data_IF_070323938987
#
_entry.id   IF_070323938987
#
_cell.length_a   1.000
_cell.length_b   1.000
_cell.length_c   1.000
_cell.angle_alpha   90.00
_cell.angle_beta   90.00
_cell.angle_gamma   90.00
#
_symmetry.space_group_name_H-M   'P 1'
#
loop_
_entity.id
_entity.type
_entity.pdbx_description
1 polymer ?
#
# COMPACT_ATOMS: atom_id res chain seq x y z
N UNK A 1 -12.82 5.75 4.43
CA UNK A 1 -12.77 7.41 3.17
C UNK A 1 -11.48 7.03 2.39
N UNK A 2 -11.64 7.87 1.41
CA UNK A 2 -10.85 7.97 0.21
C UNK A 2 -11.04 9.33 -0.28
N UNK A 3 -10.38 9.79 -1.43
CA UNK A 3 -9.96 10.67 -2.26
C UNK A 3 -10.00 10.23 -3.49
N UNK A 4 -10.45 10.71 -4.60
CA UNK A 4 -10.45 10.76 -6.01
C UNK A 4 -10.13 11.49 -7.27
N UNK A 5 -8.97 11.77 -7.50
CA UNK A 5 -8.74 13.07 -8.35
C UNK A 5 -9.03 12.03 -10.03
N UNK A 6 -9.77 13.41 -10.47
CA UNK A 6 -10.38 12.87 -11.83
C UNK A 6 -9.57 13.24 -13.07
N UNK A 7 -8.93 13.73 -14.03
CA UNK A 7 -8.42 14.59 -14.55
C UNK A 7 -9.80 15.21 -15.33
N UNK A 8 -9.39 16.18 -16.31
CA UNK A 8 -10.76 16.68 -17.09
C UNK A 8 -10.69 15.93 -18.44
N UNK A 9 -11.99 15.54 -18.55
CA UNK A 9 -12.18 14.56 -19.52
C UNK A 9 -12.01 14.69 -20.93
N UNK A 10 -11.90 13.79 -21.44
CA UNK A 10 -12.17 13.52 -23.09
C UNK A 10 -13.47 12.85 -22.43
N UNK A 11 -15.00 13.34 -22.85
CA UNK A 11 -16.03 12.53 -23.08
C UNK A 11 -15.51 10.87 -23.62
N UNK A 12 -16.30 9.97 -22.88
CA UNK A 12 -16.57 8.47 -23.09
C UNK A 12 -14.76 7.87 -23.28
N UNK A 13 -13.74 8.12 -22.30
CA UNK A 13 -12.99 7.24 -21.92
C UNK A 13 -12.53 6.26 -20.80
N UNK A 14 -12.55 5.32 -20.72
CA UNK A 14 -12.27 4.62 -19.54
C UNK A 14 -10.86 5.13 -19.06
N UNK A 15 -10.75 5.92 -17.87
CA UNK A 15 -9.52 6.53 -17.83
C UNK A 15 -8.34 5.41 -16.77
N UNK A 16 -7.28 4.87 -16.84
CA UNK A 16 -6.35 4.15 -16.35
C UNK A 16 -6.14 4.66 -15.10
N UNK A 17 -6.11 3.90 -13.89
CA UNK A 17 -6.08 4.27 -12.71
C UNK A 17 -4.26 3.88 -11.83
N UNK A 18 -4.40 5.12 -11.01
CA UNK A 18 -3.42 5.06 -10.08
C UNK A 18 -3.96 5.16 -8.60
N UNK A 19 -3.05 3.82 -7.87
CA UNK A 19 -3.29 3.73 -6.14
C UNK A 19 -2.19 4.63 -5.79
N UNK A 20 -2.38 5.55 -4.71
CA UNK A 20 -1.80 6.04 -3.88
C UNK A 20 -1.92 6.15 -2.50
N UNK A 21 -0.84 5.35 -1.87
CA UNK A 21 -1.34 4.53 -0.83
C UNK A 21 -0.42 5.83 0.53
N UNK A 22 -0.57 5.91 1.44
CA UNK A 22 0.01 6.80 2.25
C UNK A 22 0.68 6.21 3.39
N UNK A 23 1.69 6.58 4.06
CA UNK A 23 2.47 6.53 5.18
C UNK A 23 1.83 6.43 6.45
N UNK A 24 2.33 5.95 7.77
CA UNK A 24 2.07 6.11 9.01
C UNK A 24 1.31 7.58 9.43
N UNK A 25 0.55 7.14 9.97
CA UNK A 25 -0.26 8.54 10.91
C UNK A 25 -1.33 9.23 9.97
N UNK A 26 -1.15 9.19 8.53
CA UNK A 26 -1.56 9.86 7.28
C UNK A 26 -2.95 9.34 7.42
N UNK A 27 -3.74 10.60 6.96
CA UNK A 27 -4.73 10.18 6.14
C UNK A 27 -5.13 10.41 4.59
N UNK A 28 -6.42 10.10 3.36
CA UNK A 28 -6.04 9.99 2.33
C UNK A 28 -5.87 11.39 1.74
N UNK A 29 -5.51 12.29 2.51
CA UNK A 29 -5.18 13.57 2.17
C UNK A 29 -3.71 14.36 2.12
N UNK A 30 -3.04 13.20 2.90
CA UNK A 30 -1.27 13.68 3.12
C UNK A 30 -1.06 13.28 1.69
N UNK A 31 -1.16 12.44 1.00
CA UNK A 31 -0.73 12.16 -0.19
C UNK A 31 -1.21 13.18 -1.59
N UNK A 32 -2.80 13.07 -1.15
CA UNK A 32 -3.18 14.04 -2.23
C UNK A 32 -3.15 15.45 -2.31
N UNK A 33 -2.75 16.16 -1.49
CA UNK A 33 -2.30 17.73 -0.95
C UNK A 33 -0.72 17.94 -1.01
N UNK A 34 0.23 16.65 -0.87
CA UNK A 34 1.89 16.82 -0.54
C UNK A 34 2.34 16.69 -1.89
N UNK A 35 1.86 15.41 -2.28
CA UNK A 35 2.62 15.04 -3.60
C UNK A 35 2.88 15.50 -4.83
N UNK A 36 1.75 16.32 -5.01
CA UNK A 36 1.49 17.18 -6.21
C UNK A 36 1.11 16.57 -7.49
N UNK A 37 0.69 14.98 -7.37
CA UNK A 37 0.46 14.23 -7.81
C UNK A 37 -0.37 14.33 -9.13
N UNK A 38 -1.35 15.31 -9.01
CA UNK A 38 -2.60 16.10 -9.60
C UNK A 38 -1.85 16.82 -11.18
N UNK A 39 -1.23 17.60 -11.02
CA UNK A 39 -0.69 17.94 -12.15
C UNK A 39 -0.18 16.98 -13.39
N UNK A 40 0.66 15.96 -13.05
CA UNK A 40 1.44 15.04 -13.59
C UNK A 40 0.07 13.87 -14.25
N UNK A 41 -0.96 13.55 -13.39
CA UNK A 41 -2.12 12.71 -13.60
C UNK A 41 -3.18 13.46 -14.29
N UNK A 42 -2.94 14.82 -14.16
CA UNK A 42 -4.08 15.54 -15.80
C UNK A 42 -3.16 15.50 -16.92
N UNK A 43 -2.23 15.76 -17.00
CA UNK A 43 -1.39 15.63 -18.14
C UNK A 43 -1.41 14.12 -18.77
N UNK A 44 -0.89 13.44 -17.87
CA UNK A 44 -1.20 11.93 -18.33
C UNK A 44 -2.56 11.02 -18.42
N UNK A 45 -3.35 11.96 -18.27
CA UNK A 45 -4.95 11.16 -18.47
C UNK A 45 -5.13 10.43 -17.17
N UNK A 46 -4.52 9.87 -15.89
CA UNK A 46 -4.65 9.13 -14.98
C UNK A 46 -5.38 9.36 -14.01
N UNK A 47 -6.59 8.69 -13.61
CA UNK A 47 -6.92 8.97 -12.28
C UNK A 47 -6.39 8.51 -11.13
N UNK A 48 -5.79 9.23 -10.29
CA UNK A 48 -5.47 9.01 -8.62
C UNK A 48 -6.51 8.49 -7.52
N UNK A 49 -6.42 7.37 -7.18
CA UNK A 49 -7.59 6.92 -5.80
C UNK A 49 -6.63 7.18 -4.68
N UNK A 50 -6.82 8.10 -3.94
CA UNK A 50 -6.29 7.86 -2.20
C UNK A 50 -6.89 7.11 -1.23
N UNK A 51 -6.48 5.87 -1.21
CA UNK A 51 -7.36 5.31 0.41
C UNK A 51 -6.88 6.13 1.76
N UNK A 52 -7.65 6.15 2.86
CA UNK A 52 -7.23 6.21 4.27
C UNK A 52 -6.40 4.93 4.59
N UNK A 53 -5.58 5.47 5.40
CA UNK A 53 -4.65 4.19 6.24
C UNK A 53 -5.30 3.31 7.08
N UNK A 54 -6.51 3.47 7.94
CA UNK A 54 -6.92 3.12 8.45
C UNK A 54 -8.65 2.97 8.50
N UNK A 55 -9.43 2.18 9.31
CA UNK A 55 -10.28 2.40 9.68
C UNK A 55 -10.43 4.01 10.76
N UNK A 56 -11.57 4.55 10.70
CA UNK A 56 -11.52 5.66 11.54
C UNK A 56 -12.95 5.78 11.93
N UNK A 57 -13.04 6.29 13.80
CA UNK A 57 -14.04 6.67 14.21
C UNK A 57 -13.94 6.40 15.72
N UNK A 58 -14.91 7.13 16.67
CA UNK A 58 -14.84 7.15 18.00
C UNK A 58 -15.49 5.57 18.28
N UNK A 59 -15.99 5.07 17.76
CA UNK A 59 -16.34 3.39 18.18
C UNK A 59 -15.03 2.35 17.37
N UNK A 60 -13.98 3.00 16.72
CA UNK A 60 -13.13 1.75 16.08
C UNK A 60 -11.72 1.87 17.29
N UNK A 61 -11.39 0.72 17.16
CA UNK A 61 -9.95 0.28 18.37
C UNK A 61 -9.38 1.78 17.82
N UNK A 62 -8.09 2.11 19.07
CA UNK A 62 -7.33 2.99 18.64
C UNK A 62 -6.32 2.36 19.64
N UNK A 63 -4.98 3.16 19.68
CA UNK A 63 -3.75 3.24 20.14
C UNK A 63 -2.99 4.17 20.50
N UNK A 64 -2.62 4.60 21.84
CA UNK A 64 -1.66 5.74 22.04
C UNK A 64 -0.13 5.83 21.61
N UNK A 65 -0.12 4.39 21.29
CA UNK A 65 1.05 4.33 19.94
C UNK A 65 1.16 4.90 18.31
N UNK A 66 2.05 5.86 17.80
CA UNK A 66 1.71 6.25 16.55
C UNK A 66 1.75 4.96 15.84
N UNK A 67 2.18 4.07 15.83
CA UNK A 67 2.36 3.04 14.92
C UNK A 67 1.15 1.19 15.11
N UNK A 68 0.00 1.83 15.66
CA UNK A 68 -1.19 0.59 16.54
C UNK A 68 -2.09 1.77 15.90
N UNK A 69 -3.23 1.40 15.75
CA UNK A 69 -4.73 2.19 15.64
C UNK A 69 -4.91 2.71 14.38
N UNK A 70 -5.46 4.08 14.95
CA UNK A 70 -6.19 4.77 13.96
C UNK A 70 -4.95 5.50 12.82
N UNK A 71 -5.06 5.14 11.80
CA UNK A 71 -3.66 5.94 11.07
C UNK A 71 -2.42 4.59 10.41
N UNK A 72 -2.60 3.32 11.32
CA UNK A 72 -1.56 2.64 11.16
C UNK A 72 -2.40 1.30 10.83
N UNK A 73 -3.13 1.35 9.79
CA UNK A 73 -3.73 0.17 9.52
C UNK A 73 -2.93 -0.82 8.65
N UNK A 74 -1.69 -0.91 8.32
CA UNK A 74 -0.54 -1.34 7.84
C UNK A 74 -0.92 -2.59 6.50
N UNK A 75 -2.35 -2.10 6.03
CA UNK A 75 -3.06 -2.56 4.38
C UNK A 75 -3.15 -3.89 4.92
N UNK A 76 -3.52 -4.47 5.81
CA UNK A 76 -3.55 -5.92 6.42
C UNK A 76 -5.41 -6.25 6.92
N UNK A 77 -6.02 -7.51 7.23
CA UNK A 77 -7.27 -7.93 7.48
C UNK A 77 -6.34 -8.06 9.29
N UNK A 78 -6.29 -7.56 10.26
CA UNK A 78 -6.28 -8.19 11.44
C UNK A 78 -7.02 -9.33 12.07
N UNK A 79 -6.62 -10.10 13.18
CA UNK A 79 -6.92 -11.59 13.15
C UNK A 79 -7.48 -11.54 14.56
N UNK A 80 -6.45 -10.31 15.63
CA UNK A 80 -6.89 -10.55 16.51
C UNK A 80 -7.65 -9.22 17.25
N UNK A 81 -8.16 -9.58 18.20
CA UNK A 81 -8.77 -8.42 19.13
C UNK A 81 -7.80 -7.33 19.90
N UNK A 82 -8.50 -6.14 19.79
CA UNK A 82 -9.54 -5.49 19.02
C UNK A 82 -9.78 -5.07 17.91
N UNK A 83 -8.67 -5.43 17.19
CA UNK A 83 -8.61 -5.39 15.83
C UNK A 83 -9.71 -5.82 14.88
N UNK A 84 -9.85 -7.04 15.06
CA UNK A 84 -9.99 -7.55 13.67
C UNK A 84 -11.51 -7.49 13.32
N UNK A 85 -12.13 -6.85 14.53
CA UNK A 85 -13.39 -6.23 13.77
C UNK A 85 -13.94 -5.46 12.31
N UNK A 86 -12.91 -4.37 12.58
CA UNK A 86 -12.60 -2.85 11.90
C UNK A 86 -11.41 -2.80 11.01
N UNK A 87 -10.13 -3.65 11.51
CA UNK A 87 -8.93 -3.04 11.16
C UNK A 87 -9.26 -4.76 9.58
N UNK A 88 -9.51 -4.50 8.50
CA UNK A 88 -9.85 -5.26 7.29
C UNK A 88 -8.87 -4.45 5.94
N UNK A 89 -8.01 -3.84 6.26
CA UNK A 89 -7.43 -2.64 5.02
C UNK A 89 -7.11 -3.36 3.91
N UNK A 90 -6.72 -4.84 4.33
CA UNK A 90 -6.59 -5.83 2.76
C UNK A 90 -7.95 -5.36 1.87
N UNK A 91 -8.73 -6.11 2.58
CA UNK A 91 -10.23 -6.43 1.68
C UNK A 91 -10.57 -4.93 1.41
N UNK A 92 -10.55 -3.93 2.31
CA UNK A 92 -10.85 -2.29 1.66
C UNK A 92 -10.45 -1.89 0.23
N UNK A 93 -9.02 -2.53 0.84
CA UNK A 93 -7.95 -1.55 -0.78
C UNK A 93 -7.93 -2.86 -2.28
N UNK A 94 -8.38 -4.52 -1.91
CA UNK A 94 -8.96 -4.96 -3.23
C UNK A 94 -9.80 -5.61 -3.75
N UNK A 95 -10.74 -5.32 -2.27
CA UNK A 95 -12.23 -5.68 -2.54
C UNK A 95 -13.62 -5.05 -2.82
N UNK A 96 -13.77 -3.95 -1.50
CA UNK A 96 -14.67 -2.94 -1.86
C UNK A 96 -14.36 -1.62 -2.58
N UNK A 97 -13.18 -0.81 -2.04
CA UNK A 97 -12.92 0.34 -2.61
C UNK A 97 -12.87 0.31 -4.47
N UNK A 98 -12.31 -0.80 -5.16
CA UNK A 98 -12.01 -1.14 -6.37
C UNK A 98 -13.32 -1.19 -6.74
N UNK A 99 -14.89 -1.85 -6.55
CA UNK A 99 -15.54 -2.01 -6.90
C UNK A 99 -16.47 -0.47 -6.76
N UNK A 100 -16.31 0.31 -5.27
CA UNK A 100 -16.59 1.22 -5.39
C UNK A 100 -16.14 2.30 -6.39
N UNK A 101 -15.14 2.42 -7.10
CA UNK A 101 -14.40 3.43 -7.50
C UNK A 101 -15.01 3.07 -9.23
N UNK A 102 -14.94 1.35 -9.58
CA UNK A 102 -15.81 1.02 -10.69
C UNK A 102 -17.31 1.74 -11.16
N UNK A 103 -17.83 1.38 -10.15
CA UNK A 103 -19.71 1.80 -10.12
C UNK A 103 -19.21 3.39 -10.14
N UNK A 104 -18.39 4.12 -9.88
CA UNK A 104 -19.07 5.34 -9.63
C UNK A 104 -18.21 6.49 -10.77
N UNK A 105 -16.97 5.65 -10.44
CA UNK A 105 -15.59 6.79 -12.04
C UNK A 105 -15.99 6.07 -13.55
N UNK A 106 -15.86 6.69 -14.27
CA UNK A 106 -15.03 6.32 -15.53
C UNK A 106 -13.57 6.04 -15.53
N UNK A 107 -13.67 4.48 -15.18
CA UNK A 107 -12.12 4.22 -15.20
C UNK A 107 -11.89 3.01 -15.60
N UNK A 108 -10.75 2.48 -15.97
CA UNK A 108 -10.20 1.54 -16.26
C UNK A 108 -9.19 0.30 -15.21
N UNK A 109 -9.92 -0.75 -14.19
CA UNK A 109 -9.28 -0.91 -13.60
C UNK A 109 -8.24 -2.33 -13.92
N UNK A 110 -8.65 -2.75 -15.39
CA UNK A 110 -7.77 -3.13 -15.74
C UNK A 110 -6.02 -2.68 -16.24
N UNK A 111 -6.02 -1.22 -16.16
CA UNK A 111 -5.24 -0.49 -16.80
C UNK A 111 -4.96 0.37 -15.46
N UNK A 112 -4.06 -0.22 -14.56
CA UNK A 112 -3.63 0.14 -13.28
C UNK A 112 -2.25 0.11 -12.45
N UNK A 113 -1.95 0.77 -11.77
CA UNK A 113 -0.73 0.68 -11.12
C UNK A 113 -0.38 1.24 -9.49
N UNK A 114 0.05 0.74 -9.13
CA UNK A 114 0.07 1.33 -7.26
C UNK A 114 1.19 2.01 -6.98
N UNK A 115 1.53 2.66 -6.18
CA UNK A 115 2.54 3.53 -5.16
C UNK A 115 2.29 3.90 -4.36
N UNK A 116 3.19 4.23 -3.66
CA UNK A 116 3.41 4.75 -1.78
C UNK A 116 4.55 5.00 -1.26
N UNK A 117 4.20 5.42 -0.14
CA UNK A 117 5.10 5.81 0.67
C UNK A 117 5.27 5.23 2.12
N UNK A 118 6.19 4.42 2.62
CA UNK A 118 6.83 4.30 3.78
C UNK A 118 5.66 3.22 4.11
N UNK A 119 4.99 3.12 4.86
CA UNK A 119 3.82 1.86 5.51
C UNK A 119 2.84 2.31 3.97
N UNK A 120 2.53 2.68 3.37
CA UNK A 120 2.12 2.56 2.05
C UNK A 120 2.94 2.39 0.72
N UNK A 121 4.25 2.40 0.77
CA UNK A 121 5.01 1.65 0.15
C UNK A 121 4.79 0.31 0.03
N UNK A 122 5.01 -0.24 1.35
CA UNK A 122 4.49 -1.22 2.00
C UNK A 122 3.37 -1.97 0.92
N UNK A 123 2.18 -1.47 1.44
CA UNK A 123 0.90 -1.77 1.27
C UNK A 123 1.35 -1.45 -0.43
N UNK A 124 1.82 -1.01 -1.31
CA UNK A 124 2.14 -0.67 -2.69
C UNK A 124 2.51 -2.55 -3.29
N UNK A 125 3.74 -2.31 -2.48
CA UNK A 125 4.28 -3.72 -2.82
C UNK A 125 3.44 -5.02 -2.48
N UNK A 126 2.98 -5.11 -1.35
CA UNK A 126 1.91 -5.92 -1.05
C UNK A 126 1.01 -6.19 -2.15
N UNK A 127 0.13 -5.08 -2.69
CA UNK A 127 -0.84 -5.16 -3.92
C UNK A 127 -0.26 -5.79 -4.92
N UNK A 128 0.91 -5.31 -5.72
CA UNK A 128 1.88 -5.69 -6.81
C UNK A 128 1.95 -6.90 -6.40
N UNK A 129 3.20 -7.67 -6.09
CA UNK A 129 3.10 -8.85 -5.90
C UNK A 129 2.43 -9.85 -5.08
N UNK A 130 1.29 -9.34 -4.43
CA UNK A 130 0.13 -11.03 -4.23
C UNK A 130 -0.53 -10.76 -5.44
N UNK A 131 -1.41 -9.56 -6.00
CA UNK A 131 -2.15 -9.73 -7.00
C UNK A 131 -1.84 -9.45 -8.73
N UNK A 132 -0.03 -9.83 -8.52
CA UNK A 132 0.33 -10.37 -9.32
C UNK A 132 0.06 -9.57 -10.79
N UNK A 133 -0.60 -10.40 -12.19
CA UNK A 133 -0.47 -8.98 -13.27
C UNK A 133 -1.89 -8.53 -13.02
N UNK A 134 -2.85 -7.85 -12.04
CA UNK A 134 -3.47 -6.72 -11.67
C UNK A 134 -2.89 -5.30 -11.91
N UNK A 135 -1.88 -5.51 -11.81
CA UNK A 135 -1.08 -4.37 -12.03
C UNK A 135 -0.23 -4.08 -12.92
N UNK A 136 0.17 -2.81 -13.62
CA UNK A 136 1.28 -2.82 -14.66
C UNK A 136 2.28 -1.95 -13.76
N UNK A 137 2.17 -1.67 -12.76
CA UNK A 137 3.90 -1.22 -12.38
C UNK A 137 3.57 -0.83 -10.44
N UNK A 138 4.03 -0.78 -9.82
CA UNK A 138 4.56 -1.04 -8.37
C UNK A 138 5.79 0.35 -8.46
N UNK A 139 5.54 1.58 -7.54
CA UNK A 139 6.64 2.39 -7.15
C UNK A 139 6.18 2.39 -5.47
N UNK A 140 7.51 2.14 -5.20
CA UNK A 140 7.89 2.37 -3.71
C UNK A 140 8.48 3.13 -3.06
N UNK A 141 8.21 4.31 -2.38
CA UNK A 141 9.03 5.29 -1.96
C UNK A 141 9.39 5.14 -0.28
N UNK A 142 10.86 4.56 0.19
CA UNK A 142 10.91 4.43 1.68
C UNK A 142 10.17 3.61 2.10
N UNK A 143 10.16 2.11 1.77
CA UNK A 143 8.92 1.52 1.53
C UNK A 143 10.06 0.57 3.07
N UNK A 144 8.19 0.09 3.87
CA UNK A 144 8.60 -1.41 5.20
C UNK A 144 8.62 -2.69 3.95
N UNK A 145 10.32 -3.12 3.81
CA UNK A 145 10.18 -4.43 3.15
C UNK A 145 10.22 -5.39 3.51
N UNK A 146 10.92 -5.85 4.75
CA UNK A 146 11.00 -6.63 5.55
C UNK A 146 10.43 -6.98 7.03
N UNK A 147 9.12 -6.20 7.37
CA UNK A 147 8.22 -5.53 8.58
C UNK A 147 9.04 -7.66 10.33
N UNK A 148 8.80 -8.49 9.38
CA UNK A 148 9.14 -10.06 9.82
C UNK A 148 10.83 -9.78 10.77
N UNK A 149 11.27 -8.70 9.90
CA UNK A 149 13.12 -9.02 10.16
C UNK A 149 13.04 -8.14 11.70
N UNK A 150 12.44 -6.96 11.71
CA UNK A 150 12.87 -5.64 12.45
C UNK A 150 11.53 -5.71 13.78
N UNK A 151 12.27 -5.48 15.18
CA UNK A 151 11.57 -5.59 15.92
C UNK A 151 9.86 -4.81 15.84
N UNK A 152 10.14 -3.61 15.36
CA UNK A 152 9.15 -2.63 14.90
C UNK A 152 7.97 -3.40 14.41
N UNK A 153 8.04 -4.25 13.24
CA UNK A 153 7.23 -4.57 12.33
C UNK A 153 6.31 -6.04 13.39
N UNK A 154 7.55 -6.66 13.79
CA UNK A 154 6.61 -7.69 14.57
C UNK A 154 6.18 -7.34 15.93
N UNK A 155 6.06 -6.25 16.33
CA UNK A 155 5.24 -5.76 16.76
C UNK A 155 3.65 -5.00 16.60
N UNK A 156 3.77 -4.46 15.17
CA UNK A 156 2.39 -4.44 14.33
C UNK A 156 1.99 -5.91 13.84
N UNK A 157 2.83 -6.43 13.29
CA UNK A 157 2.10 -7.88 13.31
C UNK A 157 1.59 -8.92 14.25
N UNK A 158 2.18 -8.81 15.53
CA UNK A 158 2.17 -9.41 16.90
C UNK A 158 0.55 -9.06 17.04
N UNK A 159 0.22 -7.37 17.20
CA UNK A 159 -0.65 -6.73 17.60
C UNK A 159 -2.03 -7.35 16.71
N UNK A 160 -1.48 -7.15 15.28
CA UNK A 160 -2.96 -7.41 14.02
C UNK A 160 -3.12 -8.93 14.19
N UNK A 161 -2.09 -9.63 14.13
CA UNK A 161 -1.86 -11.08 13.42
C UNK A 161 -2.00 -12.23 14.32
N UNK A 162 -1.43 -11.46 15.73
CA UNK A 162 -1.06 -12.63 16.65
C UNK A 162 0.30 -13.53 16.63
N UNK A 163 0.23 -14.41 17.33
CA UNK A 163 2.02 -15.00 17.12
C UNK A 163 2.36 -16.23 16.33
N UNK A 164 1.32 -16.13 15.18
CA UNK A 164 1.23 -17.26 14.17
C UNK A 164 2.28 -16.42 13.06
N UNK A 165 3.35 -16.96 13.25
CA UNK A 165 4.48 -16.25 12.23
C UNK A 165 3.72 -16.73 10.69
N UNK A 166 3.41 -17.52 10.39
CA UNK A 166 2.69 -18.34 9.00
C UNK A 166 1.55 -17.15 8.61
N UNK A 167 0.77 -16.45 9.02
CA UNK A 167 0.14 -15.79 8.90
C UNK A 167 0.75 -14.31 8.59
N UNK A 168 1.97 -13.76 9.31
CA UNK A 168 2.43 -12.67 8.80
C UNK A 168 3.53 -12.81 7.09
N UNK A 169 3.39 -13.74 6.58
CA UNK A 169 4.38 -14.27 5.77
C UNK A 169 3.33 -13.25 4.52
N UNK A 170 2.25 -13.97 4.03
CA UNK A 170 1.11 -12.93 3.51
C UNK A 170 1.57 -11.25 3.49
N UNK A 171 1.89 -10.71 4.55
CA UNK A 171 2.52 -9.63 4.71
C UNK A 171 3.52 -8.78 4.40
N UNK A 172 4.61 -9.60 4.38
CA UNK A 172 6.33 -9.41 3.94
C UNK A 172 6.59 -8.95 2.61
N UNK A 173 6.88 -8.40 2.29
CA UNK A 173 6.83 -7.87 0.78
C UNK A 173 7.93 -8.73 0.39
N UNK A 174 9.00 -9.23 1.17
CA UNK A 174 10.32 -9.64 0.85
C UNK A 174 10.10 -11.19 0.94
N UNK A 175 9.25 -11.71 1.61
CA UNK A 175 8.49 -13.10 1.64
C UNK A 175 7.51 -13.61 0.50
N UNK A 176 6.93 -12.24 0.06
CA UNK A 176 6.38 -12.77 -0.73
C UNK A 176 7.06 -12.44 -2.23
N UNK A 177 7.85 -11.94 -2.42
CA UNK A 177 8.86 -11.78 -3.93
C UNK A 177 9.76 -12.42 -3.81
N UNK A 178 9.53 -13.99 -3.09
CA UNK A 178 10.03 -15.24 -3.45
C UNK A 178 9.06 -15.92 -4.26
N UNK A 179 8.23 -16.39 -4.29
CA UNK A 179 7.31 -16.63 -5.10
C UNK A 179 6.42 -15.92 -6.03
N UNK A 180 6.51 -14.87 -5.80
CA UNK A 180 5.74 -13.85 -6.51
C UNK A 180 5.77 -13.90 -8.88
N UNK A 181 4.57 -13.72 -9.36
CA UNK A 181 4.55 -14.17 -10.62
C UNK A 181 4.52 -12.41 -11.06
N UNK A 182 4.17 -11.52 -10.58
CA UNK A 182 4.51 -10.55 -10.45
C UNK A 182 5.49 -9.94 -11.85
N UNK A 183 5.47 -9.64 -12.74
CA UNK A 183 6.26 -9.25 -14.48
C UNK A 183 6.97 -7.34 -14.32
N UNK A 184 5.86 -6.81 -13.79
CA UNK A 184 6.06 -5.22 -14.22
C UNK A 184 7.45 -4.71 -13.50
N UNK A 185 7.49 -3.36 -13.94
CA UNK A 185 8.55 -2.67 -13.74
C UNK A 185 8.39 -2.60 -11.46
N UNK A 186 9.02 -2.04 -10.96
CA UNK A 186 9.47 -2.39 -10.04
C UNK A 186 10.42 -1.01 -9.15
N UNK A 187 9.92 -0.11 -9.16
CA UNK A 187 10.57 1.17 -8.27
C UNK A 187 10.62 1.52 -7.00
N UNK A 188 11.94 1.04 -6.64
CA UNK A 188 12.03 1.38 -4.84
C UNK A 188 12.94 2.43 -4.72
N UNK A 189 12.87 3.65 -4.05
CA UNK A 189 13.56 4.56 -4.08
C UNK A 189 13.43 5.01 -2.54
N UNK A 190 14.24 5.16 -1.72
CA UNK A 190 14.91 5.78 -0.38
C UNK A 190 16.04 6.40 0.24
N UNK A 191 15.97 7.55 0.92
CA UNK A 191 17.12 8.61 0.94
C UNK A 191 18.22 7.65 1.36
N UNK A 192 19.42 7.98 1.10
CA UNK A 192 20.27 7.50 1.75
C UNK A 192 21.05 7.65 3.24
N UNK A 193 20.10 8.72 4.05
CA UNK A 193 20.00 9.20 4.99
C UNK A 193 18.99 9.25 5.94
N UNK A 194 17.59 8.14 5.50
CA UNK A 194 16.99 8.36 6.12
C UNK A 194 16.61 7.81 7.57
N UNK A 195 16.18 7.99 8.53
CA UNK A 195 16.80 7.63 9.84
C UNK A 195 15.78 6.81 10.21
N UNK A 196 14.85 6.05 8.77
CA UNK A 196 14.30 4.51 9.24
C UNK A 196 14.99 3.51 8.36
N UNK A 197 15.92 4.13 7.81
CA UNK A 197 16.23 3.08 7.12
C UNK A 197 16.62 1.41 7.20
N UNK A 198 17.48 1.43 8.52
CA UNK A 198 17.42 0.11 9.06
C UNK A 198 15.84 -0.47 9.22
N UNK A 199 15.05 -0.18 9.66
CA UNK A 199 13.96 -0.73 10.12
C UNK A 199 12.98 -0.79 8.64
N UNK A 200 13.53 0.08 7.74
CA UNK A 200 12.59 -0.28 6.23
C UNK A 200 13.15 -2.00 5.59
N UNK A 201 14.20 -1.79 6.21
CA UNK A 201 14.66 -3.13 5.86
C UNK A 201 15.11 -3.44 3.95
N UNK A 202 15.21 -2.40 3.09
CA UNK A 202 15.27 -2.46 1.57
C UNK A 202 15.78 -2.98 0.87
N UNK A 203 17.12 -3.17 1.40
CA UNK A 203 18.42 -4.40 1.35
C UNK A 203 17.86 -5.64 1.19
N UNK A 204 16.94 -6.04 2.43
CA UNK A 204 16.33 -7.76 1.81
C UNK A 204 15.57 -7.67 0.75
N UNK A 205 14.43 -6.73 0.24
CA UNK A 205 13.63 -7.38 -0.73
C UNK A 205 14.92 -7.08 -1.91
N UNK A 206 15.57 -5.77 -1.95
CA UNK A 206 16.38 -5.70 -3.29
C UNK A 206 17.42 -7.20 -3.59
N UNK A 207 17.70 -8.24 -2.61
CA UNK A 207 18.48 -9.07 -2.86
C UNK A 207 17.47 -10.13 -3.20
N UNK A 208 16.37 -9.94 -2.88
CA UNK A 208 15.31 -11.25 -3.11
C UNK A 208 15.07 -11.08 -4.63
N UNK A 209 14.40 -9.09 -4.83
CA UNK A 209 14.48 -9.37 -6.62
C UNK A 209 15.22 -9.55 -7.78
N UNK A 210 16.57 -9.30 -7.11
CA UNK A 210 17.92 -9.53 -8.15
C UNK A 210 18.23 -11.02 -8.23
N UNK A 211 17.74 -11.69 -7.04
CA UNK A 211 17.89 -13.21 -7.39
C UNK A 211 17.16 -13.84 -7.93
N UNK A 212 15.49 -13.17 -8.30
CA UNK A 212 14.89 -13.53 -9.07
C UNK A 212 14.89 -12.63 -10.45
N UNK A 213 15.22 -12.23 -11.06
CA UNK A 213 16.00 -11.54 -12.23
C UNK A 213 14.53 -10.55 -12.43
N UNK A 214 13.72 -10.16 -11.18
CA UNK A 214 12.75 -8.90 -11.15
C UNK A 214 13.99 -8.03 -11.21
N UNK A 215 13.67 -6.67 -12.00
CA UNK A 215 14.22 -5.05 -11.64
C UNK A 215 13.48 -4.77 -10.81
N UNK A 216 14.59 -3.88 -9.88
CA UNK A 216 14.24 -3.10 -9.41
C UNK A 216 15.14 -1.77 -9.45
#
# INVERSE_FOLDING_TARGET
>A
TFAVFMPSLLKDKQIPVLWFLSGLTCTHENAMLKAGAQKFAQEHNIAVIYPDTSPRGTNIPDDEAYDLGQGAGFYLNATQSPWKENYKMWDYLVLELPSLIEKNFSVNTSNQSVMGHSMGGHGALLMALRLNNQFKSVSAFAPICNPMKSDWGRKQFSAYLGSDESLWENYDASVIAQKTNFSGPILIDTGSNDQFLNLLSVDSLSKVLKKRGLAA
#
